data_IF_418262398186
#
_entry.id   IF_418262398186
#
_cell.length_a   1.000
_cell.length_b   1.000
_cell.length_c   1.000
_cell.angle_alpha   90.00
_cell.angle_beta   90.00
_cell.angle_gamma   90.00
#
_symmetry.space_group_name_H-M   'P 1'
#
loop_
_entity.id
_entity.type
_entity.pdbx_description
1 polymer ?
#
# COMPACT_ATOMS: atom_id res chain seq x y z
N UNK A 1 10.31 1.54 -14.17
CA UNK A 1 9.59 2.16 -13.93
C UNK A 1 9.84 3.57 -13.97
N UNK A 2 8.85 4.16 -15.28
CA UNK A 2 9.53 5.77 -14.97
C UNK A 2 8.95 6.44 -13.95
N UNK A 3 9.50 6.98 -13.17
CA UNK A 3 9.38 8.20 -12.38
C UNK A 3 7.61 8.83 -12.21
N UNK A 4 7.18 7.95 -11.59
CA UNK A 4 5.39 8.98 -11.34
C UNK A 4 5.62 10.00 -11.26
N UNK A 5 5.50 11.21 -12.15
CA UNK A 5 5.53 12.75 -12.16
C UNK A 5 4.45 12.60 -11.25
N UNK A 6 4.37 13.07 -10.08
CA UNK A 6 3.53 13.14 -8.96
C UNK A 6 2.46 14.68 -9.47
N UNK A 7 1.51 14.62 -10.25
CA UNK A 7 0.32 14.97 -10.72
C UNK A 7 0.21 15.60 -9.29
N UNK A 8 0.81 16.74 -8.57
CA UNK A 8 0.17 17.87 -7.62
C UNK A 8 -0.71 18.58 -8.36
N UNK A 9 -1.95 17.79 -8.76
CA UNK A 9 -2.94 18.53 -9.76
C UNK A 9 -3.51 19.22 -7.98
N UNK A 10 -2.73 20.61 -8.19
CA UNK A 10 -3.68 21.72 -7.03
C UNK A 10 -4.27 22.21 -7.99
N UNK A 11 -5.61 22.24 -8.04
CA UNK A 11 -6.14 23.09 -8.77
C UNK A 11 -5.77 24.94 -8.39
N UNK A 12 -5.13 25.75 -9.09
CA UNK A 12 -5.34 27.00 -8.13
C UNK A 12 -6.90 27.23 -7.59
N UNK A 13 -6.61 27.65 -6.72
CA UNK A 13 -8.24 27.87 -5.96
C UNK A 13 -8.90 28.75 -6.14
N UNK A 14 -8.88 29.68 -7.34
CA UNK A 14 -9.58 30.54 -8.23
C UNK A 14 -9.93 30.79 -9.40
N UNK A 15 -10.40 29.37 -10.60
CA UNK A 15 -10.62 29.08 -11.57
C UNK A 15 -11.31 27.85 -11.88
N UNK A 16 -11.43 26.84 -10.36
CA UNK A 16 -12.96 25.88 -10.73
C UNK A 16 -14.07 26.70 -11.62
N UNK A 17 -14.63 26.92 -12.85
CA UNK A 17 -15.15 27.34 -13.36
C UNK A 17 -16.23 26.73 -12.56
N UNK A 18 -17.45 27.69 -11.77
CA UNK A 18 -18.59 26.62 -10.67
C UNK A 18 -19.58 26.33 -12.11
N UNK A 19 -19.10 24.76 -12.35
CA UNK A 19 -20.29 23.89 -13.24
C UNK A 19 -21.97 24.43 -12.36
N UNK A 20 -22.69 24.97 -13.75
CA UNK A 20 -24.06 24.95 -13.13
C UNK A 20 -24.58 24.05 -12.41
N UNK A 21 -25.37 23.60 -11.36
CA UNK A 21 -25.96 22.44 -10.83
C UNK A 21 -26.56 21.45 -12.29
N UNK A 22 -26.83 21.85 -12.89
CA UNK A 22 -27.77 21.78 -14.16
C UNK A 22 -26.63 20.45 -14.84
N UNK A 23 -25.82 21.90 -15.39
CA UNK A 23 -24.45 21.37 -16.28
C UNK A 23 -23.94 19.65 -15.62
N UNK A 24 -23.70 19.85 -13.92
CA UNK A 24 -22.93 18.81 -13.76
C UNK A 24 -23.67 17.75 -13.81
N UNK A 25 -25.33 17.89 -13.41
CA UNK A 25 -26.18 16.99 -13.85
C UNK A 25 -25.94 16.07 -14.81
N UNK A 26 -25.81 17.06 -16.27
CA UNK A 26 -25.71 16.40 -17.60
C UNK A 26 -24.73 15.59 -17.67
N UNK A 27 -23.38 16.08 -17.01
CA UNK A 27 -22.45 15.71 -17.26
C UNK A 27 -21.87 14.15 -16.44
N UNK A 28 -22.77 14.25 -15.14
CA UNK A 28 -22.51 12.95 -14.59
C UNK A 28 -23.47 12.11 -15.46
N UNK A 29 -24.50 11.95 -15.75
CA UNK A 29 -25.68 11.60 -16.66
C UNK A 29 -24.80 10.73 -17.88
N UNK A 30 -24.38 11.72 -18.67
CA UNK A 30 -23.16 11.39 -19.99
C UNK A 30 -21.99 10.45 -19.29
N UNK A 31 -21.29 10.71 -18.29
CA UNK A 31 -20.04 9.41 -17.74
C UNK A 31 -21.25 8.04 -17.53
N UNK A 32 -22.38 8.12 -17.28
CA UNK A 32 -23.09 7.06 -16.83
C UNK A 32 -22.92 7.05 -14.75
N UNK A 33 -23.07 8.13 -14.61
CA UNK A 33 -22.41 8.14 -12.83
C UNK A 33 -23.86 8.11 -12.16
N UNK A 34 -23.91 7.25 -11.21
CA UNK A 34 -24.59 7.42 -10.14
C UNK A 34 -24.13 7.91 -8.54
N UNK A 35 -25.17 8.76 -7.92
CA UNK A 35 -24.60 8.73 -6.29
C UNK A 35 -25.03 8.03 -5.44
N UNK A 36 -24.50 7.24 -4.20
CA UNK A 36 -24.92 6.61 -3.52
C UNK A 36 -24.37 6.73 -2.10
N UNK A 37 -25.73 7.13 -1.32
CA UNK A 37 -25.51 7.73 -0.08
C UNK A 37 -26.00 6.87 1.07
N UNK A 38 -24.71 5.85 1.78
CA UNK A 38 -25.43 5.11 2.95
C UNK A 38 -26.06 5.85 4.27
N UNK A 39 -26.89 4.89 4.66
CA UNK A 39 -27.45 5.63 5.31
C UNK A 39 -27.57 4.72 6.61
N UNK A 40 -27.72 4.67 7.88
CA UNK A 40 -28.12 4.32 9.62
C UNK A 40 -28.64 5.13 10.33
N UNK A 41 -30.08 5.52 10.70
CA UNK A 41 -30.77 5.77 12.01
C UNK A 41 -29.69 7.37 11.61
N UNK A 42 -30.48 8.12 10.49
CA UNK A 42 -29.80 9.22 10.24
C UNK A 42 -31.14 10.09 9.73
N UNK A 43 -31.85 10.27 10.56
CA UNK A 43 -33.37 11.23 10.04
C UNK A 43 -32.90 12.59 10.05
N UNK A 44 -31.86 12.90 11.23
CA UNK A 44 -31.53 14.68 10.96
C UNK A 44 -31.16 14.91 10.10
N UNK A 45 -30.40 14.81 9.28
CA UNK A 45 -29.68 14.98 8.35
C UNK A 45 -29.67 14.33 6.66
N UNK A 46 -30.36 13.31 6.33
CA UNK A 46 -30.74 12.43 5.61
C UNK A 46 -31.65 13.81 4.11
N UNK A 47 -32.63 13.86 4.83
CA UNK A 47 -33.02 14.44 3.47
C UNK A 47 -32.68 15.67 3.35
N UNK A 48 -31.77 16.69 3.63
CA UNK A 48 -31.18 17.87 3.27
C UNK A 48 -30.14 17.27 2.35
N UNK A 49 -29.26 16.20 2.64
CA UNK A 49 -28.17 15.54 1.86
C UNK A 49 -28.92 15.18 0.70
N UNK A 50 -30.03 14.40 0.04
CA UNK A 50 -30.89 13.63 -0.60
C UNK A 50 -31.21 14.58 -1.47
N UNK A 51 -32.09 16.21 -0.67
CA UNK A 51 -32.29 16.92 -1.33
C UNK A 51 -31.11 17.68 -2.30
N UNK A 52 -30.54 18.43 -1.58
CA UNK A 52 -28.98 18.71 -2.24
C UNK A 52 -28.27 17.74 -3.53
N UNK A 53 -28.51 16.36 -3.12
CA UNK A 53 -27.60 15.66 -4.25
C UNK A 53 -28.28 15.73 -5.58
N UNK A 54 -30.00 15.80 -5.47
CA UNK A 54 -30.80 15.60 -6.45
C UNK A 54 -30.98 17.16 -6.92
N UNK A 55 -29.99 18.17 -6.73
CA UNK A 55 -29.64 19.45 -7.52
C UNK A 55 -28.47 19.12 -9.01
N UNK A 56 -27.05 18.16 -8.18
CA UNK A 56 -26.21 17.44 -9.06
C UNK A 56 -26.44 16.63 -9.35
N UNK A 57 -27.68 15.67 -9.42
CA UNK A 57 -27.45 14.22 -9.89
C UNK A 57 -29.09 13.92 -10.05
N UNK A 58 -29.51 13.57 -10.96
CA UNK A 58 -30.65 12.56 -11.70
C UNK A 58 -30.41 11.25 -11.02
N UNK A 59 -29.56 10.51 -10.86
CA UNK A 59 -29.77 9.38 -10.41
C UNK A 59 -29.09 8.93 -9.07
N UNK A 60 -29.67 8.78 -8.13
CA UNK A 60 -29.16 8.79 -6.54
C UNK A 60 -29.70 7.53 -6.14
N UNK A 61 -28.93 6.94 -5.04
CA UNK A 61 -29.63 5.35 -4.67
C UNK A 61 -29.13 5.71 -3.22
N UNK A 62 -29.65 5.52 -2.57
CA UNK A 62 -30.00 5.92 -0.42
C UNK A 62 -30.05 4.02 -0.17
N UNK A 63 -29.12 3.55 0.40
CA UNK A 63 -28.63 1.78 0.41
C UNK A 63 -29.23 2.22 2.27
N UNK A 64 -30.37 1.97 3.27
CA UNK A 64 -30.54 2.01 4.02
C UNK A 64 -29.99 0.78 5.11
N UNK A 65 -29.39 0.48 5.57
CA UNK A 65 -28.46 -0.28 6.37
C UNK A 65 -29.59 -0.75 7.70
N UNK A 66 -30.63 -1.04 7.39
CA UNK A 66 -31.55 -1.04 8.68
C UNK A 66 -31.91 -0.16 9.70
N UNK A 67 -32.15 0.49 9.15
CA UNK A 67 -32.52 1.82 10.15
C UNK A 67 -33.53 1.34 11.44
N UNK A 68 -33.82 2.05 12.33
CA UNK A 68 -35.01 1.71 13.19
C UNK A 68 -35.55 3.13 13.46
N UNK A 69 -34.87 4.12 13.42
CA UNK A 69 -35.85 5.33 13.69
C UNK A 69 -36.38 6.04 12.54
N UNK A 70 -36.97 6.94 12.47
CA UNK A 70 -37.73 7.67 11.08
C UNK A 70 -36.89 7.76 9.47
N UNK A 71 -36.11 7.06 9.98
CA UNK A 71 -34.93 7.05 8.55
C UNK A 71 -35.75 6.62 7.13
N UNK A 72 -36.83 5.13 7.73
CA UNK A 72 -37.10 5.24 6.23
C UNK A 72 -38.73 5.50 5.70
N UNK A 73 -38.68 5.81 6.68
CA UNK A 73 -40.36 7.50 6.41
C UNK A 73 -39.36 8.32 5.67
N UNK A 74 -38.51 8.51 5.90
CA UNK A 74 -37.51 10.36 4.98
C UNK A 74 -37.63 9.49 3.19
N UNK A 75 -36.49 8.37 3.16
CA UNK A 75 -36.47 7.81 1.92
C UNK A 75 -37.72 7.44 1.49
N UNK A 76 -39.08 6.35 1.93
CA UNK A 76 -39.86 6.90 1.59
C UNK A 76 -41.13 7.56 0.42
N UNK A 77 -40.70 9.43 1.66
CA UNK A 77 -41.11 10.78 0.98
C UNK A 77 -40.85 10.80 -0.42
N UNK A 78 -39.23 10.18 -0.78
CA UNK A 78 -38.89 10.78 -1.59
C UNK A 78 -39.50 10.23 -3.02
N UNK A 79 -39.62 9.22 -2.94
CA UNK A 79 -40.06 7.80 -3.96
C UNK A 79 -39.74 7.68 -5.42
N UNK A 80 -40.11 8.18 -6.61
CA UNK A 80 -39.48 7.75 -7.62
C UNK A 80 -37.95 8.52 -7.88
N UNK A 81 -38.19 10.04 -6.96
CA UNK A 81 -36.61 10.76 -7.20
C UNK A 81 -35.60 10.37 -6.68
N UNK A 82 -35.22 8.83 -5.88
CA UNK A 82 -34.47 8.46 -5.68
C UNK A 82 -34.68 6.53 -5.87
N UNK A 83 -33.21 5.74 -6.25
CA UNK A 83 -33.41 4.63 -5.58
C UNK A 83 -32.98 4.15 -4.57
N UNK A 84 -33.81 3.40 -3.72
CA UNK A 84 -33.85 2.79 -2.56
C UNK A 84 -32.93 1.55 -2.25
N UNK A 85 -32.41 1.09 -0.97
CA UNK A 85 -32.52 -0.40 -1.33
C UNK A 85 -32.61 -0.43 0.39
N UNK A 86 -32.92 -1.95 0.88
CA UNK A 86 -32.90 -1.58 2.44
C UNK A 86 -32.61 -3.02 2.75
N UNK A 87 -31.38 -3.21 3.28
CA UNK A 87 -30.86 -4.32 4.32
C UNK A 87 -31.90 -4.48 5.42
N UNK A 88 -32.46 -5.99 5.97
CA UNK A 88 -33.03 -6.19 7.16
C UNK A 88 -32.60 -5.98 8.38
N UNK A 89 -31.19 -5.90 8.47
CA UNK A 89 -30.98 -5.43 9.79
C UNK A 89 -29.50 -4.33 9.22
N UNK A 90 -28.83 -4.00 10.19
CA UNK A 90 -27.32 -3.81 10.32
C UNK A 90 -26.57 -4.21 9.89
N UNK A 91 -25.46 -4.55 8.81
CA UNK A 91 -24.48 -4.94 8.63
C UNK A 91 -23.23 -4.29 8.69
N UNK A 92 -23.08 -2.98 8.73
CA UNK A 92 -22.54 -1.76 8.98
C UNK A 92 -22.30 -1.08 7.31
N UNK A 93 -21.20 0.13 7.18
CA UNK A 93 -21.32 0.99 5.93
C UNK A 93 -20.65 0.54 5.16
N UNK A 94 -19.49 -0.22 5.25
CA UNK A 94 -18.91 -1.00 4.01
C UNK A 94 -19.71 -2.09 3.25
N UNK A 95 -20.45 -2.54 3.88
CA UNK A 95 -21.71 -3.66 3.24
C UNK A 95 -22.59 -2.83 2.52
N UNK A 96 -23.43 -1.89 2.87
CA UNK A 96 -24.67 -0.73 2.33
C UNK A 96 -23.67 -0.21 1.03
N UNK A 97 -22.62 0.54 1.41
CA UNK A 97 -21.80 0.54 0.13
C UNK A 97 -21.63 -0.33 -1.50
N UNK A 98 -20.97 -1.77 -0.67
CA UNK A 98 -20.76 -2.58 -1.80
C UNK A 98 -22.39 -2.69 -2.07
N UNK A 99 -23.19 -2.74 -1.80
CA UNK A 99 -24.71 -2.74 -1.97
C UNK A 99 -25.46 -2.20 -2.96
N UNK A 100 -24.91 -0.95 -2.65
CA UNK A 100 -24.82 0.07 -3.76
C UNK A 100 -24.42 0.21 -5.03
N UNK A 101 -23.10 -0.28 -4.85
CA UNK A 101 -22.10 -0.45 -5.47
C UNK A 101 -22.13 -1.45 -6.60
N UNK A 102 -22.76 -3.10 -6.18
CA UNK A 102 -23.13 -4.03 -6.72
C UNK A 102 -24.68 -3.69 -7.67
N UNK A 103 -25.54 -3.03 -7.00
CA UNK A 103 -26.38 -2.61 -7.74
C UNK A 103 -26.39 -1.36 -8.73
N UNK A 104 -25.41 -0.20 -8.70
CA UNK A 104 -25.02 0.58 -9.70
C UNK A 104 -24.74 -0.45 -10.98
N UNK A 105 -23.46 -0.90 -10.76
CA UNK A 105 -22.87 -2.17 -12.02
C UNK A 105 -24.03 -2.96 -12.53
N UNK A 106 -25.16 -3.49 -11.38
CA UNK A 106 -25.82 -4.16 -12.22
C UNK A 106 -27.01 -3.24 -13.49
N UNK A 107 -27.38 -2.58 -13.17
CA UNK A 107 -27.97 -1.31 -14.08
C UNK A 107 -27.51 -0.49 -14.81
N UNK A 108 -26.11 -0.80 -15.20
CA UNK A 108 -25.29 -0.38 -16.06
C UNK A 108 -24.69 0.99 -16.00
N UNK A 109 -24.40 1.43 -14.41
CA UNK A 109 -23.76 2.51 -14.36
C UNK A 109 -22.23 2.62 -14.38
N UNK A 110 -21.38 2.73 -15.04
CA UNK A 110 -20.20 3.19 -15.11
C UNK A 110 -19.30 3.45 -13.73
N UNK A 111 -19.30 4.86 -13.10
CA UNK A 111 -19.40 5.19 -11.94
C UNK A 111 -20.48 5.26 -10.72
N UNK A 112 -19.66 5.60 -9.57
CA UNK A 112 -20.63 5.61 -8.73
C UNK A 112 -19.74 5.91 -7.97
N UNK A 113 -20.29 7.31 -7.14
CA UNK A 113 -19.85 8.43 -5.96
C UNK A 113 -20.93 8.35 -4.81
N UNK A 114 -20.03 8.04 -3.98
CA UNK A 114 -20.05 7.99 -2.38
C UNK A 114 -20.55 8.68 -1.69
N UNK A 115 -21.44 9.16 -0.88
CA UNK A 115 -21.20 10.37 -0.07
C UNK A 115 -22.16 10.36 1.01
N UNK A 116 -21.41 10.80 2.10
CA UNK A 116 -22.11 10.44 3.59
C UNK A 116 -23.45 10.95 4.13
N UNK A 117 -24.54 10.15 4.51
CA UNK A 117 -25.53 10.71 5.00
C UNK A 117 -25.63 11.51 6.27
N UNK A 118 -24.82 11.76 6.99
CA UNK A 118 -24.24 13.29 8.10
C UNK A 118 -24.16 14.81 7.52
N UNK A 119 -23.97 15.00 6.12
CA UNK A 119 -24.26 16.26 6.13
C UNK A 119 -22.93 17.09 6.05
N UNK A 120 -21.68 16.38 6.74
CA UNK A 120 -20.38 16.95 6.75
C UNK A 120 -20.11 16.75 5.05
N UNK A 121 -20.19 16.14 4.13
CA UNK A 121 -19.94 16.32 2.75
C UNK A 121 -20.70 17.18 2.11
N UNK A 122 -20.18 18.47 1.26
CA UNK A 122 -20.85 19.28 0.34
C UNK A 122 -21.44 18.63 -0.74
N UNK A 123 -22.81 18.56 -1.40
CA UNK A 123 -22.90 17.34 -2.87
C UNK A 123 -22.64 18.68 -3.44
N UNK A 124 -22.57 19.79 -3.09
CA UNK A 124 -22.06 21.07 -4.43
C UNK A 124 -20.56 20.61 -4.66
N UNK A 125 -20.13 19.85 -4.25
CA UNK A 125 -18.44 19.49 -4.58
C UNK A 125 -18.47 18.12 -5.67
N UNK A 126 -19.54 17.46 -6.10
CA UNK A 126 -19.87 16.92 -6.97
C UNK A 126 -19.10 17.21 -8.47
N UNK A 127 -19.65 18.55 -9.02
CA UNK A 127 -18.64 18.78 -10.03
C UNK A 127 -16.87 18.43 -10.11
N UNK A 128 -16.39 18.97 -9.26
CA UNK A 128 -15.32 18.32 -8.71
C UNK A 128 -15.19 16.88 -9.10
N UNK A 129 -15.76 15.99 -8.83
CA UNK A 129 -15.56 14.43 -9.32
C UNK A 129 -16.10 14.55 -11.04
N UNK A 130 -16.98 14.94 -11.13
CA UNK A 130 -17.60 15.10 -12.46
C UNK A 130 -16.65 15.06 -13.77
N UNK A 131 -15.90 16.93 -13.30
CA UNK A 131 -14.34 16.42 -13.83
C UNK A 131 -12.95 15.87 -13.86
N UNK A 132 -12.88 15.45 -12.68
CA UNK A 132 -12.11 14.70 -12.51
C UNK A 132 -12.22 13.38 -12.84
N UNK A 133 -13.18 12.60 -13.12
CA UNK A 133 -13.84 11.60 -14.15
C UNK A 133 -13.91 11.26 -15.85
N UNK A 134 -14.00 13.03 -15.85
CA UNK A 134 -13.70 13.19 -17.18
C UNK A 134 -12.40 13.46 -17.77
N UNK A 135 -11.47 13.85 -17.08
CA UNK A 135 -10.07 13.72 -17.38
C UNK A 135 -9.51 12.52 -17.00
N UNK A 136 -9.90 11.83 -15.84
CA UNK A 136 -9.21 10.90 -15.47
C UNK A 136 -9.86 9.58 -15.56
N UNK A 137 -10.69 8.78 -16.57
CA UNK A 137 -11.52 7.82 -16.64
C UNK A 137 -10.50 6.56 -15.83
N UNK A 138 -11.25 5.69 -15.36
CA UNK A 138 -10.83 4.68 -14.89
C UNK A 138 -9.89 4.44 -13.51
N UNK A 139 -10.18 5.87 -13.24
CA UNK A 139 -8.92 6.41 -12.03
C UNK A 139 -10.08 6.68 -10.73
N UNK A 140 -10.13 5.78 -9.26
CA UNK A 140 -10.64 5.86 -7.94
C UNK A 140 -10.46 7.19 -7.85
N UNK A 141 -11.35 8.20 -7.78
CA UNK A 141 -10.68 9.82 -6.76
C UNK A 141 -11.29 9.28 -5.78
N UNK A 142 -10.70 9.98 -4.68
CA UNK A 142 -11.11 10.52 -3.05
C UNK A 142 -10.80 11.88 -2.88
N UNK A 143 -12.14 12.05 -2.22
CA UNK A 143 -12.32 13.73 -2.01
C UNK A 143 -11.37 13.90 -0.59
N UNK A 144 -10.35 14.71 -1.12
CA UNK A 144 -9.20 14.92 0.56
C UNK A 144 -9.40 16.08 1.19
N UNK A 145 -9.90 16.09 2.53
CA UNK A 145 -10.22 17.44 2.77
C UNK A 145 -8.74 17.98 3.79
N UNK A 146 -9.55 19.52 3.76
CA UNK A 146 -8.19 20.31 3.87
C UNK A 146 -7.71 19.94 5.33
N UNK A 147 -6.83 19.16 6.13
CA UNK A 147 -6.07 18.48 7.25
C UNK A 147 -5.71 19.85 8.35
N UNK A 148 -5.48 21.22 6.94
CA UNK A 148 -4.90 22.17 7.93
C UNK A 148 -5.98 23.27 8.10
N UNK A 149 -7.25 23.04 7.91
CA UNK A 149 -8.17 23.99 7.96
C UNK A 149 -8.03 24.00 9.69
N UNK A 150 -8.77 25.84 9.38
CA UNK A 150 -9.45 26.08 11.32
C UNK A 150 -10.55 25.51 11.74
N UNK A 151 -10.38 24.96 13.01
CA UNK A 151 -11.22 24.13 13.53
C UNK A 151 -11.44 22.36 13.68
N UNK A 152 -10.37 22.04 12.91
CA UNK A 152 -10.21 20.55 12.73
C UNK A 152 -9.68 19.87 14.46
N UNK A 153 -10.19 18.72 14.63
CA UNK A 153 -9.82 18.26 15.79
C UNK A 153 -8.39 17.29 15.75
N UNK A 154 -7.42 17.96 16.54
CA UNK A 154 -6.18 17.35 16.05
C UNK A 154 -5.71 15.79 16.18
N UNK A 155 -7.03 14.93 16.82
CA UNK A 155 -7.12 13.82 17.16
C UNK A 155 -7.11 12.68 15.72
N UNK A 156 -7.74 13.55 15.17
CA UNK A 156 -8.70 13.65 13.37
C UNK A 156 -7.22 13.51 12.24
N UNK A 157 -6.30 14.48 12.48
CA UNK A 157 -5.03 14.65 11.71
C UNK A 157 -3.69 13.49 12.23
N UNK A 158 -4.32 12.75 13.38
CA UNK A 158 -3.02 12.13 14.19
C UNK A 158 -3.52 10.35 13.41
N UNK A 159 -4.58 10.34 13.15
CA UNK A 159 -5.28 8.98 12.98
C UNK A 159 -5.25 8.67 11.07
N UNK A 160 -5.64 10.09 10.65
CA UNK A 160 -5.70 10.28 8.99
C UNK A 160 -3.86 10.29 8.30
N UNK A 161 -3.24 10.96 9.16
CA UNK A 161 -1.66 10.87 9.02
C UNK A 161 -1.30 8.98 8.72
N UNK A 162 -1.76 8.27 9.95
CA UNK A 162 -1.12 7.12 10.66
C UNK A 162 -1.82 6.09 9.31
N UNK A 163 -3.05 6.25 8.68
CA UNK A 163 -3.85 5.75 7.84
C UNK A 163 -3.33 5.72 6.07
N UNK A 164 -2.69 6.92 5.85
CA UNK A 164 -2.04 7.10 4.89
C UNK A 164 -0.10 6.90 4.96
N UNK A 165 0.26 6.71 5.92
CA UNK A 165 1.44 6.14 6.59
C UNK A 165 1.43 4.29 5.67
N UNK A 166 0.27 3.70 5.95
CA UNK A 166 0.43 2.07 6.30
C UNK A 166 -0.54 2.46 4.45
N UNK A 167 -1.19 2.90 3.91
CA UNK A 167 -1.17 2.95 2.45
C UNK A 167 -0.66 2.95 1.88
N UNK A 168 0.35 3.73 2.02
CA UNK A 168 1.29 4.51 1.05
C UNK A 168 2.39 2.98 1.33
N UNK A 169 2.80 2.34 2.56
CA UNK A 169 3.47 1.15 2.29
C UNK A 169 3.25 0.07 1.88
N UNK A 170 1.92 0.07 2.08
CA UNK A 170 0.84 -1.44 1.20
C UNK A 170 1.01 -1.25 0.03
N UNK A 171 0.90 0.17 -0.70
CA UNK A 171 0.69 0.39 -2.26
C UNK A 171 1.50 0.64 -3.28
N UNK A 172 2.24 1.31 -2.32
CA UNK A 172 3.32 2.41 -2.45
C UNK A 172 3.27 3.99 -3.35
N UNK A 173 1.58 3.84 -3.34
CA UNK A 173 0.70 5.27 -3.42
C UNK A 173 0.96 6.51 -2.73
N UNK A 174 1.37 7.26 -2.62
CA UNK A 174 1.03 8.43 -1.76
C UNK A 174 -0.67 9.48 -1.73
N UNK A 175 -1.46 9.37 -0.79
CA UNK A 175 -2.25 9.98 -0.69
C UNK A 175 -2.57 11.02 0.36
N UNK A 176 -2.92 12.36 0.38
CA UNK A 176 -3.28 12.88 1.53
C UNK A 176 -4.35 12.72 2.59
N UNK A 177 -5.24 11.95 1.64
CA UNK A 177 -6.60 11.71 2.57
C UNK A 177 -6.92 10.60 2.40
N UNK A 178 -7.43 9.37 3.27
CA UNK A 178 -7.38 7.95 2.50
C UNK A 178 -8.72 7.45 3.61
N UNK A 179 -9.35 8.92 4.61
CA UNK A 179 -10.26 8.07 5.19
C UNK A 179 -11.51 8.96 5.11
N UNK A 180 -11.83 9.66 4.14
CA UNK A 180 -12.79 10.53 3.42
C UNK A 180 -13.47 9.41 2.56
N UNK A 181 -14.71 9.47 3.07
CA UNK A 181 -16.14 8.81 2.48
C UNK A 181 -16.41 9.20 1.04
N UNK A 182 -16.19 10.32 0.54
CA UNK A 182 -16.99 11.44 -0.63
C UNK A 182 -15.55 10.82 -1.33
N UNK A 183 -15.89 9.45 -2.70
CA UNK A 183 -15.10 8.76 -3.46
C UNK A 183 -15.71 8.67 -4.77
N UNK A 184 -15.15 8.89 -5.81
CA UNK A 184 -15.86 8.32 -6.97
C UNK A 184 -14.91 6.95 -7.65
N UNK A 185 -15.86 5.56 -7.84
CA UNK A 185 -15.45 4.33 -7.67
C UNK A 185 -15.63 4.16 -9.72
N UNK A 186 -14.70 4.09 -10.10
CA UNK A 186 -15.04 3.27 -11.72
C UNK A 186 -15.30 1.70 -11.90
N UNK A 187 -16.70 1.62 -11.81
CA UNK A 187 -17.49 -0.10 -11.30
C UNK A 187 -16.62 -0.77 -12.05
N UNK A 188 -16.19 -0.97 -13.13
CA UNK A 188 -15.56 -1.92 -14.19
C UNK A 188 -14.43 -1.93 -13.73
N UNK A 189 -13.46 -1.47 -12.78
CA UNK A 189 -11.72 -1.67 -12.49
C UNK A 189 -12.41 -2.15 -11.05
N UNK A 190 -13.30 -1.86 -10.49
CA UNK A 190 -13.81 -2.88 -8.64
C UNK A 190 -14.21 -4.06 -8.96
N UNK A 191 -13.88 -4.92 -8.33
CA UNK A 191 -14.14 -6.76 -8.49
C UNK A 191 -15.03 -7.06 -7.59
N UNK A 192 -16.51 -6.26 -7.49
CA UNK A 192 -17.59 -6.38 -6.66
C UNK A 192 -17.80 -7.61 -6.38
N UNK A 193 -16.78 -8.77 -6.85
CA UNK A 193 -17.53 -9.97 -6.32
C UNK A 193 -16.85 -10.83 -5.82
N UNK A 194 -15.61 -10.26 -5.19
CA UNK A 194 -14.67 -10.21 -4.66
C UNK A 194 -15.18 -10.99 -3.39
N UNK A 195 -14.84 -11.36 -1.96
CA UNK A 195 -14.82 -11.33 -0.48
C UNK A 195 -14.06 -10.81 0.03
N UNK A 196 -14.48 -8.87 0.20
CA UNK A 196 -13.94 -8.52 1.45
C UNK A 196 -13.65 -9.12 2.75
N UNK A 197 -13.18 -8.51 3.34
CA UNK A 197 -12.65 -9.47 4.66
C UNK A 197 -13.54 -8.71 5.98
N UNK A 198 -14.09 -7.35 5.21
CA UNK A 198 -14.64 -6.46 6.11
C UNK A 198 -15.37 -5.76 5.69
N UNK A 199 -16.50 -4.93 6.26
CA UNK A 199 -18.34 -4.60 6.15
C UNK A 199 -18.37 -3.32 7.01
N UNK A 200 -17.91 -3.13 7.80
CA UNK A 200 -17.65 -1.90 8.47
C UNK A 200 -17.03 -0.50 8.00
N UNK A 201 -16.61 -0.04 8.49
CA UNK A 201 -15.59 1.58 8.12
C UNK A 201 -14.37 1.11 7.39
N UNK A 202 -13.59 0.16 8.43
CA UNK A 202 -12.75 -0.29 7.52
C UNK A 202 -12.34 -1.16 5.98
N UNK A 203 -14.40 -1.14 5.68
CA UNK A 203 -14.25 -1.62 3.88
C UNK A 203 -13.38 -0.42 3.20
N UNK A 204 -13.31 1.14 3.48
CA UNK A 204 -13.20 2.02 2.65
C UNK A 204 -11.76 2.07 2.02
N UNK A 205 -10.72 1.50 3.56
CA UNK A 205 -9.59 1.34 3.36
C UNK A 205 -9.25 0.08 2.25
N UNK A 206 -10.01 -0.97 2.90
CA UNK A 206 -9.80 -2.35 1.69
C UNK A 206 -9.96 -2.10 0.79
N UNK A 207 -11.38 -1.23 0.49
CA UNK A 207 -11.50 -1.21 -1.16
C UNK A 207 -10.19 -0.51 -1.96
N UNK A 208 -9.92 0.51 -0.96
CA UNK A 208 -8.91 1.46 -1.83
C UNK A 208 -7.38 0.22 -1.82
N UNK A 209 -6.59 -0.36 -1.20
CA UNK A 209 -5.55 -0.64 -1.34
C UNK A 209 -6.08 -2.15 -2.49
N UNK A 210 -7.07 -3.00 -2.67
CA UNK A 210 -7.21 -4.29 -3.32
C UNK A 210 -7.48 -3.63 -5.14
N UNK A 211 -7.91 -2.00 -5.13
CA UNK A 211 -8.11 -1.69 -6.52
C UNK A 211 -6.13 -0.71 -6.97
N UNK A 212 -5.67 -0.58 -5.54
CA UNK A 212 -4.04 -0.20 -6.24
C UNK A 212 -3.71 -1.48 -6.46
N UNK A 213 -3.95 -2.48 -6.06
CA UNK A 213 -3.08 -3.69 -6.01
C UNK A 213 -3.41 -4.56 -7.50
N UNK A 214 -4.52 -4.04 -7.78
CA UNK A 214 -4.77 -4.59 -9.45
C UNK A 214 -4.69 -4.05 -10.34
N UNK A 215 -3.99 -2.58 -10.12
CA UNK A 215 -3.54 -1.42 -10.98
C UNK A 215 -4.61 -0.29 -11.16
N UNK A 216 -5.91 -0.17 -10.43
CA UNK A 216 -6.34 1.12 -10.51
C UNK A 216 -5.71 2.34 -10.06
N UNK A 217 -5.69 3.23 -10.92
CA UNK A 217 -4.46 4.53 -10.10
C UNK A 217 -6.09 5.02 -9.19
N UNK A 218 -5.05 5.54 -8.40
CA UNK A 218 -5.98 6.38 -6.77
C UNK A 218 -5.29 7.56 -6.65
N UNK A 219 -6.38 8.45 -6.89
CA UNK A 219 -5.75 9.79 -6.59
C UNK A 219 -6.68 10.82 -5.85
N UNK A 220 -6.44 11.86 -4.78
CA UNK A 220 -7.24 12.85 -4.55
C UNK A 220 -7.51 13.71 -4.80
N UNK A 221 -8.47 14.59 -4.66
CA UNK A 221 -9.18 15.95 -5.04
C UNK A 221 -9.50 16.71 -4.24
N UNK A 222 -9.13 18.05 -3.68
CA UNK A 222 -9.83 18.74 -2.76
C UNK A 222 -11.31 18.80 -2.76
N UNK A 223 -11.67 18.96 -1.63
CA UNK A 223 -12.97 18.99 -0.80
C UNK A 223 -13.13 19.78 0.11
N UNK A 224 -14.55 20.13 0.25
CA UNK A 224 -14.64 20.60 1.51
C UNK A 224 -15.57 20.28 2.39
N UNK A 225 -15.50 20.31 3.79
CA UNK A 225 -16.02 19.58 5.06
C UNK A 225 -16.50 20.32 5.84
N UNK A 226 -17.78 20.07 6.07
CA UNK A 226 -18.59 21.24 7.63
C UNK A 226 -17.90 20.26 8.98
N UNK A 227 -17.61 20.71 9.74
CA UNK A 227 -17.47 20.49 11.33
C UNK A 227 -18.44 21.01 12.11
N UNK A 228 -19.47 19.96 12.58
CA UNK A 228 -20.30 20.84 13.21
C UNK A 228 -20.30 21.06 14.70
N UNK A 229 -20.50 21.84 15.45
CA UNK A 229 -20.01 21.84 16.94
C UNK A 229 -19.96 20.94 17.72
N UNK A 230 -19.40 20.74 18.57
CA UNK A 230 -19.29 19.96 19.44
C UNK A 230 -20.73 19.40 20.38
N UNK A 231 -20.86 18.60 20.25
CA UNK A 231 -22.62 18.19 20.65
C UNK A 231 -23.58 17.90 19.67
N UNK A 232 -23.35 18.26 18.36
CA UNK A 232 -24.52 18.57 17.56
C UNK A 232 -23.92 17.16 16.04
N UNK A 233 -22.75 16.52 16.36
CA UNK A 233 -22.00 15.59 15.74
C UNK A 233 -22.65 14.07 15.71
N UNK A 234 -23.82 13.90 14.90
CA UNK A 234 -24.13 12.27 14.66
C UNK A 234 -23.11 11.63 14.25
N UNK A 235 -22.09 10.93 15.21
CA UNK A 235 -21.44 9.73 14.40
C UNK A 235 -21.90 8.38 14.79
N UNK A 236 -21.25 7.39 14.38
CA UNK A 236 -21.60 5.87 14.69
C UNK A 236 -20.41 5.24 14.67
N UNK A 237 -19.67 6.08 14.49
CA UNK A 237 -18.02 5.79 14.42
C UNK A 237 -17.60 5.15 16.27
N UNK A 238 -17.16 4.64 16.69
CA UNK A 238 -17.11 3.88 18.26
C UNK A 238 -15.41 3.82 17.61
N UNK A 239 -14.25 4.75 18.75
CA UNK A 239 -13.21 4.93 18.25
C UNK A 239 -12.47 3.50 18.69
N UNK A 240 -12.76 3.27 19.81
CA UNK A 240 -11.70 2.17 19.92
C UNK A 240 -11.37 0.88 19.22
N UNK A 241 -13.29 0.51 19.17
CA UNK A 241 -13.71 -0.74 18.29
C UNK A 241 -13.02 -0.39 16.68
N UNK A 242 -13.33 0.70 16.09
CA UNK A 242 -13.43 0.71 14.60
C UNK A 242 -11.78 0.71 14.43
N UNK A 243 -11.25 1.91 15.01
CA UNK A 243 -10.07 1.93 15.10
C UNK A 243 -8.84 0.52 14.93
N UNK A 244 -9.30 -0.18 16.55
CA UNK A 244 -8.65 -1.56 16.26
C UNK A 244 -9.08 -2.53 15.05
N UNK A 245 -10.64 -2.08 14.33
CA UNK A 245 -10.76 -3.14 13.49
C UNK A 245 -9.77 -2.82 12.29
N UNK A 246 -9.52 -1.22 12.13
CA UNK A 246 -8.41 -0.88 11.00
C UNK A 246 -7.19 -1.31 11.09
N UNK A 247 -6.93 -1.07 12.31
CA UNK A 247 -5.37 -1.85 12.88
C UNK A 247 -5.14 -3.40 12.53
N UNK A 248 -6.25 -4.36 13.06
CA UNK A 248 -5.70 -5.61 12.33
C UNK A 248 -6.45 -5.17 10.96
N UNK A 249 -6.70 -5.42 10.00
CA UNK A 249 -6.96 -5.38 8.59
C UNK A 249 -5.79 -4.47 8.31
N UNK A 250 -4.81 -3.49 8.82
CA UNK A 250 -3.70 -2.90 8.29
C UNK A 250 -2.50 -4.11 8.26
N UNK A 251 -2.78 -4.41 9.55
CA UNK A 251 -1.82 -5.22 10.03
C UNK A 251 -1.41 -7.02 8.93
N UNK A 252 -2.71 -7.52 8.62
CA UNK A 252 -2.90 -8.53 7.76
C UNK A 252 -2.82 -7.96 6.12
N UNK A 253 -2.96 -6.94 5.70
CA UNK A 253 -2.56 -6.34 4.93
C UNK A 253 -0.88 -6.22 4.74
N UNK A 254 -0.28 -5.67 5.69
CA UNK A 254 1.67 -5.64 5.54
C UNK A 254 1.63 -6.81 5.30
N UNK A 255 1.58 -7.50 6.69
CA UNK A 255 1.49 -9.26 6.51
C UNK A 255 1.89 -9.89 5.15
N UNK A 256 0.52 -9.55 4.61
CA UNK A 256 0.30 -10.34 3.21
C UNK A 256 1.27 -9.32 2.17
N UNK A 257 1.40 -8.32 2.08
CA UNK A 257 2.82 -7.73 1.56
C UNK A 257 4.39 -7.98 1.72
N UNK A 258 4.54 -8.77 2.73
CA UNK A 258 5.80 -8.74 3.30
C UNK A 258 6.14 -10.25 3.11
N UNK A 259 5.38 -10.84 2.98
CA UNK A 259 4.94 -12.61 2.96
C UNK A 259 4.87 -12.84 1.43
N UNK A 260 4.00 -12.52 0.99
CA UNK A 260 3.72 -12.89 -0.65
C UNK A 260 3.90 -11.93 -1.54
N UNK A 261 3.25 -10.55 -1.68
CA UNK A 261 3.16 -9.29 -2.58
C UNK A 261 4.74 -9.05 -3.25
N UNK A 262 5.72 -8.67 -2.27
CA UNK A 262 6.87 -8.00 -2.25
C UNK A 262 7.61 -9.32 -2.71
N UNK A 263 8.01 -10.53 -2.20
CA UNK A 263 8.42 -11.45 -3.00
C UNK A 263 8.51 -11.77 -4.32
N UNK A 264 6.74 -11.97 -4.08
CA UNK A 264 6.10 -12.13 -5.92
C UNK A 264 6.53 -11.31 -6.46
N UNK A 265 6.88 -9.86 -6.12
CA UNK A 265 6.88 -8.71 -7.41
C UNK A 265 8.71 -8.80 -7.71
N UNK A 266 9.10 -8.99 -6.45
CA UNK A 266 10.50 -9.40 -6.70
C UNK A 266 11.04 -10.13 -7.55
N UNK A 267 10.50 -11.17 -7.50
CA UNK A 267 10.95 -12.30 -8.48
C UNK A 267 10.52 -12.34 -9.91
N UNK A 268 9.22 -11.52 -9.94
CA UNK A 268 8.40 -11.35 -11.46
C UNK A 268 9.47 -9.81 -11.84
N UNK A 269 10.43 -9.05 -11.27
CA UNK A 269 11.70 -8.66 -11.75
C UNK A 269 12.75 -8.96 -11.99
N UNK A 270 12.74 -10.00 -11.70
CA UNK A 270 13.65 -11.12 -11.45
C UNK A 270 14.01 -12.02 -13.38
N UNK A 271 13.76 -11.19 -14.34
CA UNK A 271 13.67 -11.06 -15.58
C UNK A 271 15.52 -11.59 -15.96
N UNK A 272 15.43 -12.42 -16.94
CA UNK A 272 16.38 -12.70 -17.63
C UNK A 272 17.36 -10.85 -18.00
N UNK A 273 16.31 -10.44 -18.96
CA UNK A 273 16.52 -8.70 -19.15
C UNK A 273 16.74 -7.89 -17.93
N UNK A 274 16.42 -7.64 -16.69
CA UNK A 274 16.59 -6.80 -16.06
C UNK A 274 17.83 -7.16 -15.70
N UNK A 275 18.12 -8.80 -14.95
CA UNK A 275 19.53 -9.75 -14.46
C UNK A 275 20.84 -8.72 -15.46
N UNK A 276 20.21 -9.28 -16.65
CA UNK A 276 21.44 -8.48 -17.42
C UNK A 276 21.54 -7.03 -17.71
N UNK A 277 20.66 -6.55 -17.48
CA UNK A 277 20.43 -4.54 -17.38
C UNK A 277 21.60 -4.68 -16.49
N UNK A 278 21.16 -5.32 -14.98
CA UNK A 278 21.66 -4.67 -13.67
C UNK A 278 23.75 -5.50 -14.16
N UNK A 279 23.71 -6.45 -14.42
CA UNK A 279 24.95 -7.02 -14.62
C UNK A 279 26.27 -6.24 -16.04
N UNK A 280 25.44 -5.55 -16.90
CA UNK A 280 25.99 -4.84 -18.17
C UNK A 280 26.43 -3.01 -16.88
N UNK A 281 25.30 -2.43 -16.66
CA UNK A 281 25.75 -1.53 -15.84
C UNK A 281 26.07 -1.55 -15.06
N UNK A 282 26.52 -2.78 -14.01
CA UNK A 282 26.90 -2.40 -12.68
C UNK A 282 28.08 -3.10 -12.67
N UNK A 283 28.35 -4.30 -13.48
CA UNK A 283 29.51 -5.43 -13.81
C UNK A 283 30.43 -4.85 -14.86
N UNK A 284 29.81 -4.96 -15.94
CA UNK A 284 30.25 -4.79 -17.31
C UNK A 284 30.90 -3.31 -17.30
N UNK A 285 29.83 -2.56 -17.79
CA UNK A 285 30.08 -0.94 -17.67
C UNK A 285 30.44 -0.02 -16.14
N UNK A 286 31.08 -0.37 -15.19
CA UNK A 286 31.42 0.24 -14.03
C UNK A 286 32.34 0.92 -14.57
N UNK A 287 32.82 2.09 -13.82
CA UNK A 287 34.07 2.25 -13.67
C UNK A 287 35.08 1.97 -12.93
N UNK A 288 34.74 1.08 -11.88
CA UNK A 288 35.78 0.29 -10.75
C UNK A 288 36.44 -0.64 -11.10
N UNK A 289 37.52 -0.81 -11.12
CA UNK A 289 38.49 -2.17 -10.88
C UNK A 289 37.74 -3.34 -10.70
N UNK A 290 38.42 -4.61 -11.22
CA UNK A 290 37.98 -5.91 -11.24
C UNK A 290 38.13 -6.36 -9.73
N UNK A 291 39.20 -5.62 -9.04
CA UNK A 291 39.38 -6.15 -7.71
C UNK A 291 38.38 -5.70 -6.46
N UNK A 292 37.60 -4.32 -7.02
CA UNK A 292 36.70 -3.56 -5.81
C UNK A 292 35.42 -4.50 -6.54
N UNK A 293 35.18 -4.47 -7.16
CA UNK A 293 34.09 -5.33 -7.81
C UNK A 293 33.61 -6.59 -6.99
N UNK A 294 35.20 -7.55 -7.14
CA UNK A 294 35.03 -8.96 -6.67
C UNK A 294 35.25 -8.35 -4.88
N UNK A 295 35.75 -7.54 -4.07
CA UNK A 295 35.29 -7.23 -2.98
C UNK A 295 34.40 -6.38 -2.67
N UNK A 296 33.43 -5.87 -3.52
CA UNK A 296 31.75 -5.85 -3.05
C UNK A 296 31.37 -6.56 -3.09
N UNK A 297 31.53 -8.00 -4.01
CA UNK A 297 30.75 -9.32 -3.86
C UNK A 297 30.79 -10.07 -2.82
N UNK A 298 32.05 -10.33 -2.64
CA UNK A 298 32.51 -11.16 -1.54
C UNK A 298 32.33 -10.25 -0.12
N UNK A 299 32.19 -9.02 0.10
CA UNK A 299 31.65 -8.38 1.44
C UNK A 299 29.90 -8.72 1.59
N UNK A 300 29.16 -8.47 0.45
CA UNK A 300 27.79 -8.77 -0.25
C UNK A 300 27.82 -10.24 0.52
N UNK A 301 28.46 -11.08 0.15
CA UNK A 301 28.04 -12.75 0.55
C UNK A 301 28.52 -13.33 1.87
N UNK A 302 29.37 -12.16 2.39
CA UNK A 302 29.69 -12.47 4.06
C UNK A 302 28.69 -11.71 5.35
N UNK A 303 28.39 -10.64 4.50
CA UNK A 303 27.11 -10.21 4.92
C UNK A 303 25.90 -11.17 5.53
N UNK A 304 25.78 -11.51 4.07
CA UNK A 304 24.43 -12.14 3.58
C UNK A 304 24.29 -13.98 4.42
N UNK A 305 25.58 -14.21 5.04
CA UNK A 305 25.97 -15.33 5.93
C UNK A 305 26.13 -15.32 7.39
N UNK A 306 26.85 -14.08 7.73
CA UNK A 306 26.52 -13.90 9.40
C UNK A 306 25.74 -13.72 9.90
N UNK A 307 25.91 -14.64 11.05
CA UNK A 307 24.57 -14.39 12.19
C UNK A 307 24.37 -13.34 12.96
N UNK A 308 23.99 -12.29 11.82
CA UNK A 308 23.52 -11.03 12.32
C UNK A 308 22.24 -10.43 11.58
N UNK A 309 21.75 -11.51 11.48
CA UNK A 309 19.80 -11.22 11.32
C UNK A 309 19.06 -10.16 11.50
N UNK A 310 18.54 -9.46 10.08
CA UNK A 310 17.53 -8.11 10.59
C UNK A 310 18.92 -7.12 9.94
N UNK A 311 19.85 -7.29 10.57
CA UNK A 311 20.88 -6.17 10.18
C UNK A 311 21.52 -6.12 9.18
N UNK A 312 21.61 -7.14 8.44
CA UNK A 312 23.03 -7.94 7.46
C UNK A 312 23.02 -6.37 5.95
N UNK A 313 21.95 -5.96 5.99
CA UNK A 313 21.87 -4.95 5.08
C UNK A 313 22.37 -3.54 5.13
N UNK A 314 21.72 -3.72 6.87
CA UNK A 314 22.38 -1.68 7.14
C UNK A 314 24.02 -2.16 7.00
N UNK A 315 24.76 -3.21 7.72
CA UNK A 315 25.82 -3.66 8.15
C UNK A 315 26.54 -3.75 6.72
N UNK A 316 26.17 -4.09 5.92
CA UNK A 316 26.78 -4.11 4.37
C UNK A 316 26.68 -2.96 3.73
N UNK A 317 26.07 -1.82 3.51
CA UNK A 317 25.80 -0.83 3.40
C UNK A 317 26.98 0.09 3.73
N UNK A 318 26.64 0.13 5.41
CA UNK A 318 28.03 0.58 6.11
C UNK A 318 29.09 0.06 5.98
N UNK A 319 29.49 -1.12 6.05
CA UNK A 319 30.95 -1.45 5.76
C UNK A 319 31.28 -1.38 4.40
N UNK A 320 30.54 -1.32 3.60
CA UNK A 320 30.65 -1.07 2.20
C UNK A 320 31.42 0.43 1.80
N UNK A 321 30.20 1.41 2.47
CA UNK A 321 31.02 2.75 2.37
C UNK A 321 32.07 3.28 3.10
N UNK A 322 32.29 2.44 4.10
CA UNK A 322 33.56 2.68 4.84
C UNK A 322 34.76 2.15 3.80
N UNK A 323 34.59 1.00 3.56
CA UNK A 323 35.45 0.33 2.57
C UNK A 323 35.28 0.98 0.97
N UNK A 324 34.71 1.75 0.70
CA UNK A 324 34.63 2.45 -0.43
C UNK A 324 34.30 1.78 -1.88
N UNK A 325 33.63 0.54 -1.22
CA UNK A 325 33.38 -0.26 -2.21
C UNK A 325 31.65 0.03 -2.91
N UNK A 326 31.62 -0.62 -4.12
CA UNK A 326 30.07 -0.87 -4.80
C UNK A 326 29.11 -0.59 -3.56
N UNK A 327 28.62 -0.20 -3.02
CA UNK A 327 27.37 -0.17 -2.27
C UNK A 327 26.14 -1.18 -2.94
N UNK A 328 25.57 -1.26 -4.10
CA UNK A 328 24.89 -1.59 -4.73
C UNK A 328 24.76 -3.04 -4.94
N UNK A 329 26.15 -3.34 -5.38
CA UNK A 329 26.71 -5.01 -5.56
C UNK A 329 26.55 -5.48 -4.26
N UNK A 330 26.99 -4.85 -3.30
CA UNK A 330 26.75 -5.11 -1.74
C UNK A 330 25.94 -5.56 -1.44
N UNK A 331 25.21 -4.75 -1.61
CA UNK A 331 23.73 -4.44 -1.30
C UNK A 331 23.14 -5.99 -1.78
N UNK A 332 23.33 -6.59 -3.10
CA UNK A 332 22.50 -7.55 -3.42
C UNK A 332 23.03 -8.62 -3.36
N UNK A 333 24.55 -8.95 -3.27
CA UNK A 333 25.32 -9.69 -3.02
C UNK A 333 24.75 -9.97 -1.52
N UNK A 334 24.44 -9.30 -0.56
CA UNK A 334 24.22 -9.42 0.84
C UNK A 334 23.06 -10.45 0.74
N UNK A 335 22.00 -10.30 -0.21
CA UNK A 335 20.76 -10.76 -0.66
C UNK A 335 20.52 -12.65 -0.92
N UNK A 336 22.11 -12.75 -0.08
CA UNK A 336 21.73 -14.23 -0.72
C UNK A 336 21.67 -15.45 -0.01
N UNK A 337 21.13 -15.34 0.98
CA UNK A 337 20.53 -15.47 2.15
C UNK A 337 18.66 -15.46 1.84
N UNK A 338 18.24 -16.33 0.69
CA UNK A 338 17.05 -16.20 0.27
C UNK A 338 15.98 -16.97 1.12
N UNK A 339 14.94 -16.83 1.81
CA UNK A 339 14.04 -17.75 2.32
C UNK A 339 14.32 -18.94 2.18
N UNK A 340 14.32 -19.83 1.16
CA UNK A 340 14.61 -21.16 0.90
C UNK A 340 15.75 -22.06 1.09
N UNK A 341 16.77 -20.89 1.26
CA UNK A 341 18.27 -21.46 1.38
C UNK A 341 19.29 -20.70 3.12
N UNK A 342 17.87 -20.14 3.86
CA UNK A 342 18.12 -19.73 5.02
C UNK A 342 18.17 -21.17 6.10
N UNK A 343 17.77 -22.16 5.96
CA UNK A 343 18.22 -23.19 7.05
C UNK A 343 18.87 -24.10 6.00
N UNK A 344 19.48 -24.16 4.89
CA UNK A 344 21.04 -24.72 4.59
C UNK A 344 22.30 -23.81 4.78
N UNK A 345 22.38 -22.25 4.92
CA UNK A 345 23.06 -21.45 5.72
C UNK A 345 23.43 -21.57 6.70
N UNK A 346 22.10 -22.23 7.98
CA UNK A 346 22.15 -22.02 9.19
C UNK A 346 23.13 -23.30 9.47
N UNK A 347 22.25 -24.67 9.00
CA UNK A 347 22.67 -26.10 8.99
C UNK A 347 24.44 -25.74 8.59
N UNK A 348 24.53 -24.86 7.57
CA UNK A 348 26.45 -25.12 7.21
C UNK A 348 27.56 -24.71 7.90
N UNK A 349 26.86 -23.28 8.63
CA UNK A 349 27.26 -22.07 9.73
C UNK A 349 27.15 -23.46 11.08
N UNK A 350 26.28 -24.03 11.37
CA UNK A 350 26.51 -25.12 12.54
C UNK A 350 27.26 -25.91 12.74
N UNK A 351 27.06 -26.75 11.49
CA UNK A 351 28.15 -28.05 11.15
C UNK A 351 29.44 -27.37 10.60
N UNK A 352 29.76 -26.28 10.28
CA UNK A 352 31.28 -26.21 10.46
C UNK A 352 31.68 -25.77 11.42
N UNK A 353 31.09 -25.15 12.21
CA UNK A 353 30.99 -25.18 14.09
C UNK A 353 31.64 -26.14 14.73
N UNK A 354 30.54 -27.22 14.84
CA UNK A 354 30.57 -28.68 14.90
C UNK A 354 32.45 -29.55 14.55
N UNK A 355 32.59 -28.87 13.85
CA UNK A 355 33.66 -29.43 12.65
C UNK A 355 34.94 -28.93 13.66
N UNK A 356 34.92 -27.36 13.58
CA UNK A 356 36.48 -26.79 14.50
C UNK A 356 36.10 -26.59 15.87
N UNK A 357 35.25 -27.38 16.61
CA UNK A 357 35.06 -27.20 18.30
C UNK A 357 35.00 -29.43 18.01
N UNK A 358 35.17 -29.85 17.44
CA UNK A 358 35.61 -31.55 17.58
C UNK A 358 33.98 -32.17 17.97
N UNK A 359 33.02 -31.11 18.17
CA UNK A 359 31.82 -31.79 18.49
C UNK A 359 30.74 -32.39 17.84
N UNK A 360 29.74 -33.90 18.04
CA UNK A 360 28.64 -34.37 17.48
C UNK A 360 27.89 -33.24 17.13
N UNK A 361 27.55 -33.02 15.45
CA UNK A 361 26.02 -32.66 15.27
C UNK A 361 25.06 -33.37 15.92
N UNK A 362 24.18 -32.48 16.54
CA UNK A 362 23.21 -32.67 17.36
C UNK A 362 21.94 -32.05 16.80
N UNK A 363 21.40 -33.63 15.96
CA UNK A 363 20.28 -33.55 15.32
C UNK A 363 19.05 -33.60 15.60
N UNK A 364 18.99 -34.60 17.05
CA UNK A 364 17.95 -34.85 18.11
C UNK A 364 17.35 -34.02 19.00
N UNK A 365 15.66 -34.20 18.86
CA UNK A 365 15.20 -33.10 19.44
C UNK A 365 15.34 -33.33 21.56
N UNK A 366 15.63 -35.01 21.27
CA UNK A 366 16.22 -35.60 22.24
C UNK A 366 17.28 -35.26 23.49
N UNK A 367 17.89 -34.43 22.65
CA UNK A 367 19.71 -34.82 23.04
C UNK A 367 19.63 -33.05 23.52
N UNK A 368 18.41 -31.80 23.37
CA UNK A 368 18.71 -30.75 23.73
C UNK A 368 17.84 -30.29 24.89
N UNK A 369 19.32 -29.74 25.36
CA UNK A 369 19.30 -28.89 26.85
C UNK A 369 19.84 -27.62 26.87
N UNK A 370 19.32 -27.47 28.04
CA UNK A 370 19.52 -25.71 28.19
C UNK A 370 20.93 -25.61 28.13
N UNK A 371 22.04 -26.04 28.67
CA UNK A 371 23.19 -26.44 28.39
C UNK A 371 23.57 -26.28 27.39
N UNK A 372 23.06 -27.39 26.14
CA UNK A 372 23.66 -27.42 24.84
C UNK A 372 23.20 -26.39 23.86
N UNK A 373 22.60 -25.50 24.49
CA UNK A 373 21.91 -24.23 23.70
C UNK A 373 22.56 -23.58 23.85
N UNK A 374 23.51 -23.14 24.76
CA UNK A 374 24.54 -22.31 24.38
C UNK A 374 25.81 -22.70 23.83
N UNK A 375 26.03 -23.83 23.85
CA UNK A 375 27.07 -24.64 23.08
C UNK A 375 26.96 -24.75 21.80
N UNK A 376 25.91 -24.79 21.25
CA UNK A 376 25.06 -25.01 19.91
C UNK A 376 25.06 -23.35 19.22
N UNK A 377 24.88 -22.41 20.06
CA UNK A 377 24.80 -21.19 19.32
C UNK A 377 26.56 -20.71 19.47
N UNK A 378 26.88 -21.11 20.88
CA UNK A 378 28.49 -21.14 20.11
C UNK A 378 28.94 -21.17 18.86
N UNK A 379 28.83 -22.77 18.74
CA UNK A 379 29.39 -23.19 17.37
C UNK A 379 28.51 -22.90 16.56
N UNK A 380 27.27 -21.94 16.44
CA UNK A 380 26.80 -21.51 14.99
C UNK A 380 27.65 -20.26 14.54
N UNK A 381 27.32 -18.85 15.68
CA UNK A 381 28.29 -17.84 15.60
C UNK A 381 29.70 -18.07 14.99
N UNK A 382 30.43 -18.91 15.37
CA UNK A 382 31.56 -18.79 15.42
C UNK A 382 31.75 -19.65 13.87
N UNK A 383 30.90 -20.47 13.87
CA UNK A 383 31.45 -21.36 12.21
C UNK A 383 30.36 -20.67 11.11
N UNK A 384 29.63 -19.81 11.92
CA UNK A 384 28.64 -18.81 10.42
C UNK A 384 30.03 -17.98 9.63
N UNK A 385 30.80 -17.55 10.87
CA UNK A 385 31.79 -16.35 10.73
C UNK A 385 32.84 -16.89 9.43
N UNK A 386 33.50 -18.20 10.16
CA UNK A 386 34.27 -18.78 9.51
C UNK A 386 34.00 -19.19 7.93
N UNK A 387 32.32 -20.11 7.68
CA UNK A 387 31.93 -20.20 6.54
C UNK A 387 31.61 -19.38 6.20
N UNK A 388 31.22 -18.43 6.02
CA UNK A 388 30.78 -17.02 5.65
C UNK A 388 32.66 -16.31 5.17
N UNK A 389 33.01 -16.22 5.66
CA UNK A 389 34.65 -15.75 5.29
C UNK A 389 35.39 -17.04 3.96
N UNK A 390 34.85 -18.30 4.25
CA UNK A 390 35.67 -19.19 3.60
C UNK A 390 34.64 -19.12 2.17
N UNK A 391 33.56 -19.23 2.41
CA UNK A 391 32.56 -18.98 0.88
C UNK A 391 32.73 -17.14 0.30
N UNK A 392 33.16 -16.59 1.00
CA UNK A 392 33.80 -14.61 0.94
C UNK A 392 35.20 -14.90 0.09
N UNK A 393 35.98 -15.97 0.20
CA UNK A 393 37.19 -16.03 -0.22
C UNK A 393 36.89 -16.66 -1.75
N UNK A 394 36.29 -17.62 -1.51
CA UNK A 394 35.82 -18.48 -2.31
C UNK A 394 34.92 -17.30 -3.60
N UNK A 395 34.02 -16.59 -3.17
CA UNK A 395 33.40 -15.83 -4.15
C UNK A 395 33.81 -14.61 -4.73
N UNK A 396 34.99 -14.07 -4.26
CA UNK A 396 36.61 -12.91 -4.42
C UNK A 396 37.03 -13.77 -5.55
N UNK A 397 37.67 -14.78 -4.97
CA UNK A 397 38.71 -15.61 -6.63
C UNK A 397 37.80 -15.82 -7.96
N UNK A 398 36.18 -16.44 -7.98
CA UNK A 398 35.59 -17.10 -9.04
C UNK A 398 35.20 -15.70 -9.72
N UNK A 399 34.72 -14.58 -8.73
CA UNK A 399 34.10 -13.18 -9.56
C UNK A 399 35.54 -12.64 -10.21
N UNK A 400 36.69 -12.57 -9.76
CA UNK A 400 37.61 -12.52 -9.62
C UNK A 400 38.31 -13.50 -11.58
N UNK A 401 37.97 -14.60 -11.18
CA UNK A 401 38.26 -14.82 -12.75
C UNK A 401 37.30 -15.09 -13.80
N UNK A 402 36.26 -14.57 -13.42
CA UNK A 402 35.30 -14.20 -14.53
C UNK A 402 35.52 -12.73 -15.20
N UNK A 403 35.41 -11.91 -14.48
CA UNK A 403 35.79 -10.82 -14.76
C UNK A 403 36.64 -10.66 -15.58
N UNK A 404 37.95 -11.43 -15.27
CA UNK A 404 39.25 -11.52 -16.13
C UNK A 404 38.67 -11.91 -17.30
N UNK A 405 38.20 -12.61 -17.73
CA UNK A 405 37.53 -13.35 -18.80
C UNK A 405 36.41 -12.27 -19.40
N UNK A 406 35.62 -12.29 -19.23
CA UNK A 406 34.55 -11.36 -19.68
C UNK A 406 34.18 -9.71 -19.41
N UNK A 407 35.36 -9.43 -19.29
CA UNK A 407 35.58 -7.72 -19.00
C UNK A 407 36.68 -7.21 -19.08
N UNK A 408 37.02 -6.30 -20.40
CA UNK A 408 37.85 -5.76 -20.72
C UNK A 408 38.60 -4.45 -19.21
N UNK A 409 39.36 -4.58 -18.25
CA UNK A 409 39.87 -3.56 -17.68
C UNK A 409 39.31 -2.35 -17.95
N UNK A 410 38.64 -1.25 -17.37
CA UNK A 410 39.17 0.41 -17.94
C UNK A 410 40.63 0.36 -17.84
N UNK A 411 40.85 0.69 -18.80
CA UNK A 411 42.64 1.03 -18.91
C UNK A 411 42.50 2.51 -17.42
N UNK A 412 43.57 2.45 -17.38
CA UNK A 412 43.95 3.70 -16.26
C UNK A 412 43.60 4.60 -16.62
N UNK A 413 42.98 6.21 -16.26
CA UNK A 413 42.87 6.85 -15.97
C UNK A 413 44.59 7.75 -16.44
N UNK A 414 44.78 8.08 -17.72
CA UNK A 414 45.91 8.70 -18.14
C UNK A 414 46.53 9.86 -16.68
N UNK A 415 47.07 10.03 -16.13
CA UNK A 415 47.34 10.68 -15.27
C UNK A 415 47.77 11.78 -16.21
N UNK A 416 46.67 12.65 -16.42
CA UNK A 416 47.22 14.76 -16.42
C UNK A 416 48.17 14.83 -15.67
N UNK A 417 49.50 14.86 -16.09
CA UNK A 417 50.41 15.85 -14.92
C UNK A 417 49.96 17.36 -15.36
#
# INVERSE_FOLDING_TARGET
MPENEIYNYAPEANNAVAKSPQECRRVLKELGCCVIIPTYNNAGTLSQVISEVLQYSEDVIVVDDGSTDTTPEIIRSFGDAIKSLTQEKNQGKGVALLCGMVYAKRYGFKYAISIDSDGQHYPSDLPIFAESISKMPDTLIVGARNLRAEGMPGKNTFANRFSNFWYKLETGIRLDDTQSGYRAYPLDKIELGSRFLTGGYEFELEILVFSAWRGTNVVNVPIRVYYPPEGERVSHFKPFRDFTKISILNTILVLYCLLWRWPVNFFRKLTWKNCKSFIDRYIIHSPENNARIASAIALGVFMGVAPIWGYQMICAFALAHLLKLNKVITLVASNISLPPLIPFIIFAGYWVGCVLFAKPVLLKPENITLASIGSMLLQYVVGSIVFGALLSAFSWCLSMSLLAIFRKSPDKPVSNV
#
